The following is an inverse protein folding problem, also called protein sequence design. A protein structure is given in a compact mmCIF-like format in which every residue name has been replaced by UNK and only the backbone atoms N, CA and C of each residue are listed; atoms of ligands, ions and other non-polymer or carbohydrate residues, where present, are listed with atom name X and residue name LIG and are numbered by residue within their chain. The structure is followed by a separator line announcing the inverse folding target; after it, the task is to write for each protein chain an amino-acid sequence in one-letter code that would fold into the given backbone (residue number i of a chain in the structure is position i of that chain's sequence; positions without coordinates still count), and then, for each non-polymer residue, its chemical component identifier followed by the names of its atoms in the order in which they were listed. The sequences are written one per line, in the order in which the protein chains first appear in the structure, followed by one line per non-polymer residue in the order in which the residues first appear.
data_IF_012070808619
#
_entry.id   IF_012070808619
#
_cell.length_a   1.000
_cell.length_b   1.000
_cell.length_c   1.000
_cell.angle_alpha   90.00
_cell.angle_beta   90.00
_cell.angle_gamma   90.00
#
_symmetry.space_group_name_H-M   'P 1'
#
loop_
_entity.id
_entity.type
_entity.pdbx_description
1 polymer ?
#
# COMPACT_ATOMS: atom_id res chain seq x y z
N UNK A 1 -8.77 -15.52 -5.72
CA UNK A 1 -7.59 -14.97 -5.08
C UNK A 1 -7.68 -15.10 -3.02
N UNK A 2 -8.99 -13.76 -3.00
CA UNK A 2 -9.07 -13.68 -2.17
C UNK A 2 -10.70 -14.73 -1.26
N UNK A 3 -10.70 -15.30 -1.78
CA UNK A 3 -11.96 -16.52 -0.99
C UNK A 3 -11.17 -17.48 -0.83
N UNK A 4 -9.85 -18.15 -1.48
CA UNK A 4 -8.87 -18.64 -0.93
C UNK A 4 -8.36 -18.71 0.04
N UNK A 5 -7.81 -17.63 0.45
CA UNK A 5 -7.03 -17.31 1.62
C UNK A 5 -7.96 -16.95 2.62
N UNK A 6 -9.05 -16.35 2.45
CA UNK A 6 -10.12 -16.96 3.69
C UNK A 6 -10.14 -17.76 4.01
N UNK A 7 -10.74 -18.84 3.11
CA UNK A 7 -10.91 -20.12 3.57
C UNK A 7 -9.68 -20.82 4.18
N UNK A 8 -8.48 -20.51 3.73
CA UNK A 8 -6.97 -21.19 4.95
C UNK A 8 -7.25 -20.95 5.78
N UNK A 9 -7.23 -19.59 6.20
CA UNK A 9 -7.80 -19.29 6.92
C UNK A 9 -8.80 -19.32 8.39
N UNK A 10 -9.65 -19.71 7.91
CA UNK A 10 -10.73 -20.47 8.88
C UNK A 10 -12.05 -19.22 8.63
N UNK A 11 -11.66 -18.01 7.85
CA UNK A 11 -13.06 -16.98 8.12
C UNK A 11 -14.07 -17.01 6.40
N UNK A 12 -14.83 -17.13 6.72
CA UNK A 12 -16.20 -17.14 6.12
C UNK A 12 -16.15 -16.02 5.06
N UNK A 13 -16.98 -15.44 3.93
CA UNK A 13 -16.78 -14.12 3.50
C UNK A 13 -17.73 -13.04 4.20
N UNK A 14 -18.84 -13.89 5.04
CA UNK A 14 -19.99 -13.19 5.58
C UNK A 14 -19.24 -12.51 6.63
N UNK A 15 -17.95 -13.81 7.44
CA UNK A 15 -17.50 -12.86 8.37
C UNK A 15 -16.40 -11.86 7.75
N UNK A 16 -15.38 -12.08 6.98
CA UNK A 16 -14.90 -11.05 6.35
C UNK A 16 -15.61 -9.60 6.23
N UNK A 17 -16.73 -9.88 5.73
CA UNK A 17 -17.46 -8.60 5.44
C UNK A 17 -17.82 -8.04 6.50
N UNK A 18 -18.52 -8.90 7.60
CA UNK A 18 -18.52 -8.14 9.28
C UNK A 18 -17.40 -7.78 9.86
N UNK A 19 -16.29 -8.40 9.98
CA UNK A 19 -15.27 -7.68 10.10
C UNK A 19 -14.82 -6.33 9.59
N UNK A 20 -14.91 -6.45 7.86
CA UNK A 20 -14.49 -5.03 7.60
C UNK A 20 -15.72 -3.58 8.19
N UNK A 21 -16.99 -4.24 7.78
CA UNK A 21 -17.92 -3.07 8.39
C UNK A 21 -17.77 -3.05 10.09
N UNK A 22 -16.81 -3.30 10.86
CA UNK A 22 -16.69 -3.42 12.08
C UNK A 22 -15.40 -2.34 12.14
N UNK A 23 -14.23 -3.00 11.62
CA UNK A 23 -13.56 -2.02 10.69
C UNK A 23 -13.45 -0.65 10.12
N UNK A 24 -14.45 -0.51 9.24
CA UNK A 24 -14.64 0.52 8.85
C UNK A 24 -15.26 1.68 9.73
N UNK A 25 -16.03 1.49 10.72
CA UNK A 25 -16.85 2.19 11.36
C UNK A 25 -16.03 2.51 12.57
N UNK A 26 -14.85 1.63 12.95
CA UNK A 26 -13.75 2.23 13.97
C UNK A 26 -12.80 3.23 13.44
N UNK A 27 -12.72 3.04 12.28
CA UNK A 27 -11.94 4.44 11.41
C UNK A 27 -12.51 5.41 10.60
N UNK A 28 -13.66 5.11 10.84
CA UNK A 28 -14.46 6.64 10.46
C UNK A 28 -14.23 8.24 10.85
N UNK A 29 -14.33 8.14 12.66
CA UNK A 29 -13.15 9.43 13.00
C UNK A 29 -12.10 9.73 12.84
N UNK A 30 -11.79 11.01 11.88
CA UNK A 30 -10.00 11.16 11.50
C UNK A 30 -9.48 11.44 12.65
N UNK A 31 -9.71 11.81 13.67
CA UNK A 31 -9.02 12.47 14.83
C UNK A 31 -8.74 11.38 15.73
N UNK A 32 -8.92 9.90 15.69
CA UNK A 32 -9.08 9.04 16.81
C UNK A 32 -8.82 7.55 15.29
N UNK A 33 -8.19 8.18 14.39
CA UNK A 33 -8.40 6.86 13.13
C UNK A 33 -6.44 6.69 13.60
N UNK A 34 -5.75 7.01 13.97
CA UNK A 34 -4.40 6.56 14.22
C UNK A 34 -4.21 5.24 15.24
N UNK A 35 -5.33 6.01 16.50
CA UNK A 35 -5.36 5.14 18.02
C UNK A 35 -6.22 3.87 17.42
N UNK A 36 -7.24 4.29 17.08
CA UNK A 36 -8.12 2.86 16.50
C UNK A 36 -7.31 1.76 15.73
N UNK A 37 -6.55 2.48 14.87
CA UNK A 37 -5.88 1.81 14.19
C UNK A 37 -4.84 0.90 14.53
N UNK A 38 -4.03 1.44 15.38
CA UNK A 38 -3.08 0.51 16.24
C UNK A 38 -4.06 -0.55 17.34
N UNK A 39 -5.04 -0.18 17.38
CA UNK A 39 -5.86 -1.23 18.51
C UNK A 39 -6.19 -2.43 17.63
N UNK A 40 -6.65 -2.14 16.12
CA UNK A 40 -7.27 -3.13 15.18
C UNK A 40 -6.33 -3.95 14.59
N UNK A 41 -4.99 -3.43 14.86
CA UNK A 41 -3.28 -4.29 14.35
C UNK A 41 -2.69 -4.39 15.54
N UNK A 42 -3.01 -4.69 16.41
CA UNK A 42 -2.79 -4.97 18.09
C UNK A 42 -1.57 -4.51 18.41
N UNK A 43 -0.94 -3.29 17.65
CA UNK A 43 0.59 -3.25 17.90
C UNK A 43 0.33 -1.75 19.12
N UNK A 44 0.01 -2.44 20.23
CA UNK A 44 -0.48 -1.73 21.80
C UNK A 44 0.73 -1.21 22.26
N UNK A 45 1.47 0.03 21.44
CA UNK A 45 2.65 0.35 22.16
C UNK A 45 2.32 2.23 22.38
N UNK A 46 1.68 2.27 23.75
CA UNK A 46 0.88 3.48 23.95
C UNK A 46 1.25 4.65 23.50
N UNK A 47 2.99 4.79 23.26
CA UNK A 47 3.53 6.55 22.73
C UNK A 47 3.95 6.22 21.49
N UNK A 48 3.97 5.17 20.30
CA UNK A 48 4.60 5.36 19.17
C UNK A 48 4.12 6.42 18.20
N UNK A 49 4.59 6.99 17.70
CA UNK A 49 3.89 7.69 16.59
C UNK A 49 4.11 7.32 14.87
N UNK A 50 4.70 5.77 15.24
CA UNK A 50 4.30 4.96 13.50
C UNK A 50 3.90 3.65 13.90
N UNK A 51 3.55 3.02 13.23
CA UNK A 51 2.78 1.31 13.98
C UNK A 51 3.86 0.89 12.51
N UNK A 52 3.98 -0.28 12.57
CA UNK A 52 4.18 -1.29 11.54
C UNK A 52 3.69 -2.53 11.84
N UNK A 53 3.49 -3.42 10.77
CA UNK A 53 3.18 -4.82 10.67
C UNK A 53 2.99 -5.64 9.68
N UNK A 54 3.67 -6.97 9.60
CA UNK A 54 3.71 -7.94 8.73
C UNK A 54 2.53 -8.30 8.18
N UNK A 55 1.74 -7.75 7.18
CA UNK A 55 0.94 -8.69 6.44
C UNK A 55 0.99 -10.04 5.76
N UNK A 56 -0.12 -10.49 6.11
CA UNK A 56 -0.34 -11.99 5.30
C UNK A 56 -0.97 -11.57 4.00
N UNK A 57 -1.08 -11.33 3.93
CA UNK A 57 -1.69 -10.60 2.26
C UNK A 57 -0.60 -10.18 1.22
N UNK A 58 0.30 -10.05 1.78
CA UNK A 58 2.01 -8.97 0.92
C UNK A 58 2.68 -9.90 1.80
N UNK A 59 3.20 -11.19 1.68
CA UNK A 59 4.85 -11.05 2.44
C UNK A 59 5.69 -10.87 1.99
N UNK A 60 6.77 -10.53 2.94
CA UNK A 60 7.87 -9.77 2.35
C UNK A 60 7.79 -8.37 2.51
N UNK A 61 6.82 -7.64 2.57
CA UNK A 61 6.61 -6.08 3.13
C UNK A 61 5.73 -5.68 4.23
N UNK A 62 5.75 -5.18 4.74
CA UNK A 62 5.65 -4.55 6.00
C UNK A 62 4.84 -3.19 5.50
N UNK A 63 3.78 -3.02 6.24
CA UNK A 63 2.83 -1.85 6.12
C UNK A 63 3.68 -1.18 7.15
N UNK A 64 3.88 0.00 7.25
CA UNK A 64 4.11 0.81 7.77
C UNK A 64 2.63 2.53 7.89
N UNK A 65 2.19 2.69 9.09
CA UNK A 65 1.59 4.32 8.63
C UNK A 65 2.35 5.01 9.83
N UNK A 66 2.01 6.30 9.76
CA UNK A 66 2.66 7.44 10.73
C UNK A 66 1.70 8.63 11.33
N UNK A 67 1.41 8.78 12.22
CA UNK A 67 0.50 9.74 12.74
C UNK A 67 0.80 11.31 12.31
N UNK A 68 -0.23 11.93 11.79
CA UNK A 68 0.28 13.46 11.25
C UNK A 68 -0.22 14.39 12.32
N UNK A 69 -0.25 15.64 12.46
CA UNK A 69 -0.96 16.32 13.46
C UNK A 69 -2.40 15.47 13.88
N UNK A 70 -2.49 16.08 15.07
CA UNK A 70 -3.98 15.68 15.75
C UNK A 70 -4.79 14.48 16.21
N UNK A 71 -3.71 13.60 15.39
CA UNK A 71 -4.15 12.01 15.13
C UNK A 71 -4.67 11.47 13.95
N UNK A 72 -4.43 12.21 13.43
CA UNK A 72 -4.87 11.46 11.75
C UNK A 72 -3.47 10.07 11.14
N UNK A 73 -3.85 10.32 9.96
CA UNK A 73 -2.56 9.58 9.87
C UNK A 73 -2.43 10.15 8.32
N UNK A 74 -0.91 10.49 8.90
CA UNK A 74 -0.34 11.55 7.54
C UNK A 74 0.18 10.60 6.26
N UNK A 75 0.58 9.67 6.27
CA UNK A 75 1.47 8.73 5.84
C UNK A 75 1.00 6.83 6.23
N UNK A 76 0.48 6.50 4.80
CA UNK A 76 0.49 4.89 5.10
C UNK A 76 0.72 3.95 3.65
N UNK A 77 1.84 3.14 3.82
CA UNK A 77 1.94 2.31 3.27
C UNK A 77 3.05 1.29 3.49
N UNK A 78 2.94 0.33 1.94
CA UNK A 78 3.71 -1.13 2.22
C UNK A 78 5.13 -0.79 2.26
N UNK A 79 5.97 -1.31 2.37
CA UNK A 79 7.54 -1.37 2.29
C UNK A 79 8.13 -2.81 2.11
N UNK A 80 8.99 -2.98 0.86
CA UNK A 80 9.98 -3.98 1.69
C UNK A 80 10.73 -4.59 2.82
N UNK A 81 10.24 -5.44 3.94
CA UNK A 81 10.37 -5.21 4.85
C UNK A 81 11.92 -6.50 4.82
N UNK A 82 12.35 -6.94 3.96
CA UNK A 82 13.54 -8.43 3.71
C UNK A 82 13.41 -8.63 2.19
N UNK A 83 14.27 -9.34 1.53
CA UNK A 83 14.72 -10.44 0.47
C UNK A 83 15.29 -9.59 -0.60
N UNK A 84 15.41 -10.10 -1.52
CA UNK A 84 15.90 -9.17 -2.51
C UNK A 84 14.56 -9.06 -3.43
N UNK A 85 14.44 -7.51 -4.45
CA UNK A 85 13.87 -7.76 -5.48
C UNK A 85 14.15 -8.47 -6.27
N UNK A 86 12.68 -8.75 -7.34
CA UNK A 86 12.97 -9.48 -8.16
C UNK A 86 11.86 -8.77 -9.69
N UNK A 87 12.83 -7.70 -10.26
CA UNK A 87 12.49 -6.88 -11.39
C UNK A 87 12.28 -7.56 -12.50
N UNK A 88 11.44 -7.52 -13.11
CA UNK A 88 11.14 -8.11 -14.43
C UNK A 88 12.16 -7.39 -15.02
N UNK A 89 11.89 -7.91 -16.84
CA UNK A 89 12.79 -6.81 -17.52
C UNK A 89 12.53 -5.53 -18.21
N UNK A 90 10.95 -5.39 -18.38
CA UNK A 90 10.44 -4.49 -18.52
C UNK A 90 9.50 -3.96 -17.60
N UNK A 91 9.10 -2.34 -17.90
CA UNK A 91 8.19 -1.60 -16.35
C UNK A 91 7.03 -2.66 -16.99
N UNK A 92 6.46 -2.92 -17.55
CA UNK A 92 5.34 -3.08 -18.25
C UNK A 92 4.88 -4.78 -18.12
N UNK A 93 6.04 -5.28 -18.07
CA UNK A 93 6.06 -6.70 -17.36
C UNK A 93 5.99 -7.41 -15.99
N UNK A 94 6.26 -6.26 -15.32
CA UNK A 94 6.32 -6.09 -13.40
C UNK A 94 4.98 -6.62 -13.11
N UNK A 95 5.38 -7.62 -12.19
CA UNK A 95 3.65 -8.13 -11.46
C UNK A 95 3.17 -7.21 -10.78
N UNK A 96 1.65 -6.72 -10.65
CA UNK A 96 0.77 -6.60 -9.79
C UNK A 96 0.97 -6.68 -8.16
N UNK A 97 1.60 -5.88 -7.25
CA UNK A 97 1.73 -5.73 -5.84
C UNK A 97 3.09 -6.59 -5.53
N UNK A 98 3.11 -6.70 -6.73
CA UNK A 98 5.59 -7.28 -6.28
C UNK A 98 6.66 -6.47 -6.00
N UNK A 99 6.46 -5.52 -6.13
CA UNK A 99 7.22 -4.26 -5.64
C UNK A 99 7.07 -2.73 -5.00
N UNK A 100 7.75 -2.39 -4.26
CA UNK A 100 7.05 -1.40 -3.76
C UNK A 100 8.17 0.11 -4.71
N UNK A 101 7.62 1.34 -4.35
CA UNK A 101 8.27 2.37 -4.63
C UNK A 101 9.47 2.82 -4.88
N UNK A 102 10.80 2.40 -3.82
CA UNK A 102 11.89 2.12 -4.13
C UNK A 102 12.43 1.25 -4.73
N UNK A 103 12.06 0.20 -4.41
CA UNK A 103 12.96 -0.97 -5.02
C UNK A 103 12.76 -0.37 -6.68
N UNK A 104 11.20 0.15 -7.29
CA UNK A 104 10.99 0.38 -8.20
C UNK A 104 12.01 1.59 -9.10
N UNK A 105 12.46 2.85 -8.53
CA UNK A 105 13.30 3.64 -8.83
C UNK A 105 14.25 3.19 -8.85
N UNK A 106 14.98 2.07 -8.09
CA UNK A 106 16.24 1.61 -7.90
C UNK A 106 16.62 1.03 -9.51
N UNK A 107 15.44 -0.02 -9.82
CA UNK A 107 15.21 -0.97 -11.02
C UNK A 107 14.98 -0.57 -12.11
N UNK A 108 13.96 0.34 -12.36
CA UNK A 108 13.93 1.26 -13.61
C UNK A 108 14.13 2.89 -13.90
N UNK A 109 14.78 3.12 -12.68
CA UNK A 109 15.53 4.88 -12.95
C UNK A 109 14.51 5.78 -12.42
N UNK A 110 14.76 6.98 -11.88
CA UNK A 110 14.23 8.01 -11.57
C UNK A 110 12.94 8.40 -11.49
N UNK A 111 12.12 8.21 -11.21
CA UNK A 111 10.54 8.81 -11.11
C UNK A 111 10.17 9.56 -10.38
N UNK A 112 9.13 10.56 -11.02
CA UNK A 112 8.54 11.80 -10.43
C UNK A 112 7.56 11.70 -9.96
N UNK A 113 6.73 11.72 -8.92
CA UNK A 113 5.38 11.68 -8.43
C UNK A 113 4.68 12.92 -9.20
N UNK A 114 3.44 12.60 -9.85
CA UNK A 114 3.07 13.29 -10.42
C UNK A 114 1.52 13.49 -9.64
N UNK A 115 1.35 12.11 -9.47
CA UNK A 115 -0.70 12.69 -8.78
C UNK A 115 -0.12 11.57 -7.39
N UNK A 116 -1.14 11.90 -6.55
CA UNK A 116 -1.13 11.34 -4.99
C UNK A 116 -2.99 11.41 -4.71
N UNK A 117 -3.83 10.53 -4.98
CA UNK A 117 -4.65 10.61 -3.88
C UNK A 117 -5.01 10.35 -2.14
N UNK A 118 -5.81 10.93 -1.47
CA UNK A 118 -5.84 10.75 -0.06
C UNK A 118 -5.82 9.36 0.11
N UNK A 119 -5.35 9.03 1.28
CA UNK A 119 -5.42 7.78 2.04
C UNK A 119 -6.97 7.21 1.88
N UNK A 120 -7.69 8.41 2.38
CA UNK A 120 -9.18 7.98 2.47
C UNK A 120 -10.25 8.02 0.94
N UNK A 121 -9.10 8.19 0.21
CA UNK A 121 -10.26 8.49 -1.40
C UNK A 121 -11.00 7.30 -1.46
N UNK A 122 -12.21 7.25 -1.66
CA UNK A 122 -13.45 6.30 -1.97
C UNK A 122 -12.63 5.66 -2.69
N UNK A 123 -12.34 5.90 -3.72
CA UNK A 123 -12.26 4.85 -5.34
C UNK A 123 -10.86 4.50 -5.23
N UNK A 124 -9.35 5.27 -5.06
CA UNK A 124 -8.14 4.71 -5.04
C UNK A 124 -7.69 5.00 -3.69
N UNK A 125 -7.36 4.65 -2.73
CA UNK A 125 -7.04 4.82 -1.46
C UNK A 125 -5.63 5.01 -1.71
N UNK A 126 -4.84 6.11 -1.43
CA UNK A 126 -3.25 5.91 -1.01
C UNK A 126 -2.65 5.53 -2.65
N UNK A 127 -3.26 5.96 -3.32
CA UNK A 127 -2.96 5.77 -4.85
C UNK A 127 -1.51 7.05 -5.25
N UNK A 128 -0.57 6.15 -6.20
CA UNK A 128 0.23 7.10 -6.93
C UNK A 128 0.45 7.30 -8.28
N UNK A 129 0.49 7.98 -8.74
CA UNK A 129 1.21 8.14 -10.38
C UNK A 129 2.55 8.94 -10.09
N UNK A 130 3.50 7.82 -11.24
CA UNK A 130 4.45 8.34 -11.26
C UNK A 130 4.91 8.78 -13.00
N UNK A 131 5.74 9.65 -13.42
CA UNK A 131 6.36 9.65 -14.72
C UNK A 131 7.79 9.35 -14.23
N UNK A 132 7.93 8.71 -15.35
CA UNK A 132 9.67 8.09 -15.79
C UNK A 132 10.13 8.14 -17.17
N UNK A 133 11.54 7.86 -17.48
CA UNK A 133 12.17 7.63 -18.70
C UNK A 133 12.65 6.16 -18.95
N UNK A 134 12.17 5.70 -19.26
CA UNK A 134 12.98 3.95 -19.56
C UNK A 134 13.76 3.85 -21.11
N UNK A 135 14.86 3.06 -21.30
CA UNK A 135 14.87 3.20 -22.62
C UNK A 135 14.59 4.73 -23.70
N UNK A 136 14.78 5.32 -23.04
CA UNK A 136 14.61 7.01 -24.17
C UNK A 136 13.43 6.97 -24.21
N UNK A 137 12.19 6.29 -23.64
CA UNK A 137 10.96 6.50 -23.57
C UNK A 137 10.15 7.09 -22.59
N UNK A 138 9.12 7.73 -22.61
CA UNK A 138 8.11 8.21 -21.14
C UNK A 138 7.68 7.25 -20.96
N UNK A 139 6.91 6.88 -19.85
CA UNK A 139 6.52 6.36 -19.14
C UNK A 139 5.23 6.45 -17.85
N UNK A 140 4.13 6.10 -17.53
CA UNK A 140 3.53 6.36 -16.00
C UNK A 140 3.80 4.88 -15.63
N UNK A 141 3.60 4.55 -14.24
CA UNK A 141 3.88 3.80 -13.18
C UNK A 141 2.81 4.21 -11.86
N UNK A 142 1.70 3.39 -12.06
CA UNK A 142 0.72 3.56 -10.83
C UNK A 142 0.99 2.56 -9.79
N UNK A 143 0.86 3.17 -8.51
CA UNK A 143 1.13 2.54 -7.30
C UNK A 143 -0.10 2.68 -6.15
N UNK A 144 -0.54 1.68 -5.33
CA UNK A 144 -1.68 2.25 -4.32
C UNK A 144 -1.03 1.32 -3.22
N UNK A 145 -0.93 2.23 -2.21
CA UNK A 145 -0.30 2.11 -0.52
C UNK A 145 1.02 1.57 -0.90
N UNK A 146 1.95 2.29 -2.35
CA UNK A 146 3.33 2.05 -2.26
C UNK A 146 3.56 0.96 -2.67
N UNK A 147 2.84 -0.14 -3.54
CA UNK A 147 2.73 -1.10 -3.82
C UNK A 147 2.26 -0.70 -5.05
N UNK A 148 3.41 -1.29 -6.49
CA UNK A 148 3.28 -1.10 -7.70
C UNK A 148 1.73 -1.78 -8.13
N UNK A 149 1.13 -1.32 -9.10
CA UNK A 149 0.21 -1.73 -10.09
C UNK A 149 0.26 -2.42 -11.14
N UNK A 150 0.79 -1.25 -11.99
CA UNK A 150 1.05 -1.53 -13.63
C UNK A 150 1.95 -0.06 -14.00
N UNK A 151 2.36 -0.64 -15.23
CA UNK A 151 3.38 0.84 -15.84
C UNK A 151 2.82 0.35 -17.27
N UNK A 152 2.81 1.74 -17.74
CA UNK A 152 2.56 1.94 -19.59
C UNK A 152 3.47 3.13 -19.98
N UNK A 153 3.62 2.27 -21.28
CA UNK A 153 3.80 3.78 -22.01
C UNK A 153 3.31 4.83 -22.40
N UNK A 154 3.36 5.92 -22.48
CA UNK A 154 2.68 7.07 -23.16
C UNK A 154 2.42 6.68 -24.48
N UNK A 155 1.49 6.96 -25.06
CA UNK A 155 1.33 7.01 -26.46
C UNK A 155 1.55 8.60 -26.95
N UNK A 156 2.52 8.35 -27.82
CA UNK A 156 2.90 9.76 -28.33
C UNK A 156 2.08 10.25 -29.85
#
# INVERSE_FOLDING_TARGET
MIDWTLTEYGISTEDAQRIHQRVVGLLDDESSRFENLKQVVGVAKQDSTSLSFCSVLWPGFEFTAHTGPAGTIEAAQYCRAGGYPLPADSPGEQPTWSMDTAEFIEHFGPATLTHRSSLTDDVLPAHEVYDFEWNGRRYGAGFSWGLFLLASQYWE
#
